data_IF_546041491361
#
_entry.id   IF_546041491361
#
_cell.length_a   1.000
_cell.length_b   1.000
_cell.length_c   1.000
_cell.angle_alpha   90.00
_cell.angle_beta   90.00
_cell.angle_gamma   90.00
#
_symmetry.space_group_name_H-M   'P 1'
#
loop_
_entity.id
_entity.type
_entity.pdbx_description
1 polymer ?
#
# COMPACT_ATOMS: atom_id res chain seq x y z
N UNK A 1 -4.76 -9.46 -14.28
CA UNK A 1 -5.36 -8.72 -13.87
C UNK A 1 -5.47 -7.72 -13.29
N UNK A 2 -6.04 -6.58 -13.69
CA UNK A 2 -6.28 -5.43 -13.20
C UNK A 2 -6.94 -5.63 -12.10
N UNK A 3 -6.56 -4.73 -10.80
CA UNK A 3 -7.93 -5.04 -9.89
C UNK A 3 -9.32 -4.21 -10.03
N UNK A 4 -10.02 -4.59 -9.11
CA UNK A 4 -11.41 -4.21 -9.88
C UNK A 4 -12.84 -3.83 -8.58
N UNK A 5 -13.25 -2.66 -8.59
CA UNK A 5 -14.40 -2.31 -7.16
C UNK A 5 -14.78 -3.49 -6.93
N UNK A 6 -15.02 -3.83 -5.40
CA UNK A 6 -15.35 -5.50 -4.70
C UNK A 6 -14.07 -6.24 -5.02
N UNK A 7 -13.29 -6.06 -5.84
CA UNK A 7 -11.76 -6.85 -4.73
C UNK A 7 -11.43 -6.93 -4.07
N UNK A 8 -11.78 -8.10 -3.18
CA UNK A 8 -11.04 -7.98 -1.58
C UNK A 8 -9.22 -7.16 -2.57
N UNK A 9 -8.78 -6.81 -1.47
CA UNK A 9 -7.42 -6.01 -1.52
C UNK A 9 -6.28 -7.50 -1.10
N UNK A 10 -5.31 -7.61 -1.57
CA UNK A 10 -4.37 -8.77 -1.47
C UNK A 10 -3.65 -8.28 -0.28
N UNK A 11 -3.47 -9.17 0.55
CA UNK A 11 -2.65 -9.29 1.84
C UNK A 11 -1.27 -9.05 1.08
N UNK A 12 -0.46 -8.25 1.66
CA UNK A 12 1.42 -8.24 1.84
C UNK A 12 2.21 -7.36 2.84
N UNK A 13 3.26 -8.07 3.14
CA UNK A 13 4.07 -7.34 3.72
C UNK A 13 4.93 -6.54 3.33
N UNK A 14 5.54 -5.65 3.40
CA UNK A 14 6.61 -4.32 2.71
C UNK A 14 7.66 -3.85 3.69
N UNK A 15 8.96 -3.48 3.20
CA UNK A 15 9.60 -3.20 4.02
C UNK A 15 9.27 -1.70 4.37
N UNK A 16 9.36 -0.98 5.14
CA UNK A 16 9.57 0.60 5.12
C UNK A 16 10.76 1.31 5.74
N UNK A 17 11.22 2.37 5.59
CA UNK A 17 11.72 2.68 6.34
C UNK A 17 11.94 3.22 8.14
N UNK A 18 10.32 2.59 8.85
CA UNK A 18 9.72 2.29 10.10
C UNK A 18 10.12 1.03 10.65
N UNK A 19 10.09 0.34 9.61
CA UNK A 19 10.29 -1.28 9.73
C UNK A 19 9.12 -1.86 8.77
N UNK A 20 8.53 -3.15 8.99
CA UNK A 20 7.98 -3.66 8.27
C UNK A 20 6.68 -3.46 8.33
N UNK A 21 5.77 -3.34 7.27
CA UNK A 21 4.03 -3.04 7.51
C UNK A 21 3.57 -4.02 6.82
N UNK A 22 2.55 -4.63 7.04
CA UNK A 22 1.53 -5.72 6.65
C UNK A 22 0.18 -5.10 6.57
N UNK A 23 -0.39 -5.25 5.03
CA UNK A 23 -1.65 -4.13 4.76
C UNK A 23 -2.55 -5.02 5.99
N UNK A 24 -2.76 -6.20 6.10
CA UNK A 24 -3.79 -6.77 6.84
C UNK A 24 -4.29 -5.77 8.39
N UNK A 25 -2.41 -5.44 8.85
CA UNK A 25 -2.48 -4.89 10.59
C UNK A 25 -2.85 -3.41 10.18
N UNK A 26 -3.66 -3.25 8.86
CA UNK A 26 -4.42 -1.31 8.93
C UNK A 26 -5.07 -1.45 9.13
N UNK A 27 -5.89 -2.71 9.00
CA UNK A 27 -7.79 -2.98 8.68
C UNK A 27 -8.45 -2.40 9.83
N UNK A 28 -9.83 -1.82 9.71
CA UNK A 28 -10.83 -0.98 10.78
C UNK A 28 -10.83 -0.05 10.30
N UNK A 29 -10.07 0.68 9.52
CA UNK A 29 -10.18 1.89 8.87
C UNK A 29 -9.90 2.13 7.40
N UNK A 30 -10.47 3.19 6.96
CA UNK A 30 -9.97 3.56 5.26
C UNK A 30 -8.52 3.44 5.18
N UNK A 31 -8.27 2.78 4.22
CA UNK A 31 -6.93 2.83 3.73
C UNK A 31 -6.58 2.62 2.50
N UNK A 32 -5.60 3.76 2.06
CA UNK A 32 -5.66 4.14 1.11
C UNK A 32 -3.76 3.93 0.62
N UNK A 33 -3.63 3.18 -0.81
CA UNK A 33 -2.29 2.78 -1.35
C UNK A 33 -2.40 3.95 -2.78
N UNK A 34 -0.81 4.47 -2.76
CA UNK A 34 -0.31 5.21 -3.76
C UNK A 34 0.78 4.86 -3.80
N UNK A 35 1.09 5.07 -4.99
CA UNK A 35 2.46 4.24 -5.56
C UNK A 35 3.28 6.28 -6.25
N UNK A 36 4.45 6.17 -6.27
CA UNK A 36 5.07 7.03 -7.34
C UNK A 36 6.45 6.71 -7.95
N UNK A 37 6.73 7.27 -8.73
CA UNK A 37 8.12 6.78 -9.69
C UNK A 37 9.29 6.65 -8.76
N UNK A 38 9.45 7.72 -8.00
CA UNK A 38 10.72 8.06 -7.20
C UNK A 38 10.71 9.13 -6.36
N UNK A 39 11.52 9.20 -5.40
CA UNK A 39 12.00 10.08 -4.33
C UNK A 39 12.61 11.16 -4.64
N UNK A 40 12.49 12.39 -4.19
CA UNK A 40 13.26 13.44 -4.72
C UNK A 40 13.17 13.94 -6.31
N UNK A 41 12.10 13.93 -6.65
CA UNK A 41 12.13 14.10 -7.98
C UNK A 41 11.23 15.68 -8.37
N UNK A 42 11.61 16.76 -7.37
CA UNK A 42 11.35 17.99 -7.74
C UNK A 42 12.23 18.71 -8.84
N UNK A 43 11.44 19.45 -9.92
CA UNK A 43 11.77 19.92 -10.67
C UNK A 43 12.12 21.48 -9.95
#
# INVERSE_FOLDING_TARGET
>A
MALQPGTQAPDFTLDSHLGEVKLSDLRGKTVVVGFHPASFTGG
#
